data_IF_176699363643
#
_entry.id   IF_176699363643
#
_cell.length_a   1.000
_cell.length_b   1.000
_cell.length_c   1.000
_cell.angle_alpha   90.00
_cell.angle_beta   90.00
_cell.angle_gamma   90.00
#
_symmetry.space_group_name_H-M   'P 1'
#
loop_
_entity.id
_entity.type
_entity.pdbx_description
1 polymer ?
#
# COMPACT_ATOMS: atom_id res chain seq x y z
N UNK A 1 13.06 31.80 20.47
CA UNK A 1 12.92 30.16 20.75
C UNK A 1 13.73 29.32 19.06
N UNK A 2 15.22 28.61 18.95
CA UNK A 2 14.71 27.80 17.74
C UNK A 2 13.80 26.84 17.47
N UNK A 3 13.54 26.89 16.08
CA UNK A 3 12.15 26.12 15.31
C UNK A 3 12.76 24.75 15.84
N UNK A 4 12.14 23.77 16.01
CA UNK A 4 12.64 22.71 16.47
C UNK A 4 12.79 21.66 15.08
N UNK A 5 13.68 21.40 14.52
CA UNK A 5 14.11 20.27 13.57
C UNK A 5 12.64 19.47 13.41
N UNK A 6 12.64 19.01 12.17
CA UNK A 6 10.98 18.83 11.45
C UNK A 6 11.69 17.19 11.42
N UNK A 7 10.68 15.90 11.78
CA UNK A 7 11.36 15.03 11.09
C UNK A 7 9.76 13.98 10.69
N UNK A 8 10.02 13.39 9.10
CA UNK A 8 8.44 13.03 9.02
C UNK A 8 9.05 11.44 9.17
N UNK A 9 7.92 10.63 9.58
CA UNK A 9 8.24 9.15 9.63
C UNK A 9 7.28 8.90 9.13
N UNK A 10 6.64 7.62 8.11
CA UNK A 10 5.34 7.18 7.56
C UNK A 10 5.57 4.86 7.88
N UNK A 11 4.58 4.66 8.14
CA UNK A 11 4.72 3.06 7.83
C UNK A 11 4.78 2.99 6.10
N UNK A 12 4.66 2.07 5.91
CA UNK A 12 4.16 1.31 4.47
C UNK A 12 2.44 1.50 4.94
N UNK A 13 1.63 1.63 3.80
CA UNK A 13 0.49 1.18 4.09
C UNK A 13 -0.44 0.62 3.87
N UNK A 14 -1.44 -0.29 4.71
CA UNK A 14 -1.92 -1.30 5.03
C UNK A 14 -2.68 -1.78 3.82
N UNK A 15 -3.02 -3.14 3.42
CA UNK A 15 -3.74 -3.31 2.06
C UNK A 15 -5.14 -4.08 3.19
N UNK A 16 -5.88 -3.16 2.91
CA UNK A 16 -7.59 -3.84 3.65
C UNK A 16 -8.14 -4.67 2.63
N UNK A 17 -7.60 -5.99 2.39
CA UNK A 17 -8.42 -6.97 1.66
C UNK A 17 -8.96 -8.11 2.34
N UNK A 18 -8.91 -7.75 3.77
CA UNK A 18 -9.20 -8.43 4.88
C UNK A 18 -8.57 -7.99 6.26
N UNK A 19 -8.95 -8.50 7.73
CA UNK A 19 -8.68 -8.35 9.23
C UNK A 19 -7.37 -7.80 8.76
N UNK A 20 -7.02 -6.49 10.11
CA UNK A 20 -5.73 -6.48 10.14
C UNK A 20 -4.96 -7.83 10.79
N UNK A 21 -3.62 -8.10 10.57
CA UNK A 21 -3.09 -9.37 11.29
C UNK A 21 -1.94 -8.80 11.94
N UNK A 22 -1.52 -9.62 12.57
CA UNK A 22 -0.06 -9.49 14.26
C UNK A 22 1.32 -8.55 13.09
N UNK A 23 1.29 -8.83 11.86
CA UNK A 23 2.16 -8.18 10.38
C UNK A 23 2.47 -6.56 10.68
N UNK A 24 1.06 -6.08 10.57
CA UNK A 24 0.67 -4.89 10.57
C UNK A 24 0.96 -4.08 12.13
N UNK A 25 0.60 -5.07 12.58
CA UNK A 25 0.71 -4.73 14.24
C UNK A 25 2.01 -4.13 14.91
N UNK A 26 2.93 -5.05 14.21
CA UNK A 26 4.17 -5.02 14.27
C UNK A 26 4.92 -3.55 13.85
N UNK A 27 4.62 -3.70 12.43
CA UNK A 27 4.93 -2.39 11.69
C UNK A 27 4.52 -0.74 12.45
N UNK A 28 2.92 -0.83 12.63
CA UNK A 28 2.61 0.52 13.40
C UNK A 28 3.35 0.44 14.80
N UNK A 29 3.89 -0.15 15.61
CA UNK A 29 4.36 -0.28 16.86
C UNK A 29 5.82 0.23 16.64
N UNK A 30 6.46 -0.27 15.94
CA UNK A 30 8.19 -0.32 15.60
C UNK A 30 7.85 1.47 15.26
N UNK A 31 7.23 1.81 14.17
CA UNK A 31 7.31 3.08 13.21
C UNK A 31 6.75 3.94 14.60
N UNK A 32 6.06 3.99 15.30
CA UNK A 32 5.37 4.38 16.83
C UNK A 32 6.39 4.77 17.70
N UNK A 33 7.00 3.50 18.12
CA UNK A 33 8.63 3.37 18.97
C UNK A 33 9.42 4.63 18.53
N UNK A 34 9.84 4.76 17.06
CA UNK A 34 10.65 5.88 16.46
C UNK A 34 10.13 7.27 16.87
N UNK A 35 8.92 7.94 16.40
CA UNK A 35 8.44 8.72 16.29
C UNK A 35 8.14 9.21 17.50
N UNK A 36 8.09 8.26 18.84
CA UNK A 36 7.88 8.85 20.08
C UNK A 36 9.25 9.37 20.76
N UNK A 37 10.33 8.40 20.50
CA UNK A 37 11.85 8.48 20.09
C UNK A 37 11.96 10.15 19.95
N UNK A 38 11.96 10.52 18.79
CA UNK A 38 11.94 11.70 18.49
C UNK A 38 11.75 12.71 18.75
N UNK A 39 10.44 12.50 19.32
CA UNK A 39 9.99 13.77 20.00
C UNK A 39 10.85 14.02 21.44
N UNK A 40 10.83 13.01 21.70
CA UNK A 40 11.39 12.98 23.23
C UNK A 40 13.08 13.67 23.14
N UNK A 41 13.50 13.25 21.84
CA UNK A 41 15.15 14.21 21.35
C UNK A 41 14.38 15.55 20.72
N UNK A 42 13.35 16.00 20.77
CA UNK A 42 13.46 17.70 20.79
C UNK A 42 12.73 17.50 19.52
N UNK A 43 12.44 16.72 18.35
CA UNK A 43 12.32 17.14 17.02
C UNK A 43 10.44 17.29 17.01
N UNK A 44 9.97 18.25 16.10
CA UNK A 44 8.44 18.63 15.17
C UNK A 44 8.77 17.25 14.40
N UNK A 45 7.46 16.39 15.12
CA UNK A 45 7.68 14.85 14.58
C UNK A 45 6.00 14.52 13.74
N UNK A 46 5.79 14.47 12.65
CA UNK A 46 4.92 14.23 11.95
C UNK A 46 4.62 12.56 11.36
N UNK A 47 4.15 11.78 11.99
CA UNK A 47 3.99 10.24 11.53
C UNK A 47 2.26 10.31 11.08
N UNK A 48 2.51 9.51 10.01
CA UNK A 48 1.58 9.06 9.09
C UNK A 48 1.68 7.48 9.20
N UNK A 49 0.36 7.35 8.72
CA UNK A 49 -0.23 5.91 8.62
C UNK A 49 -1.34 5.38 7.95
N UNK A 50 -1.76 4.68 7.01
CA UNK A 50 -2.77 4.63 6.52
C UNK A 50 -3.69 3.02 5.62
N UNK A 51 -4.08 3.37 5.14
CA UNK A 51 -4.34 2.04 4.06
C UNK A 51 -4.20 2.43 2.61
N UNK A 52 -3.84 1.71 1.70
CA UNK A 52 -3.73 1.36 0.40
C UNK A 52 -4.92 0.51 0.03
N UNK A 53 -6.02 0.97 -0.88
CA UNK A 53 -7.39 0.95 -0.65
C UNK A 53 -7.63 0.41 -2.58
N UNK A 54 -6.74 0.68 -3.27
CA UNK A 54 -7.26 -0.02 -5.05
C UNK A 54 -6.45 -1.28 -5.11
N UNK A 55 -6.63 -1.49 -6.88
CA UNK A 55 -5.81 -2.93 -6.79
C UNK A 55 -6.70 -4.04 -7.37
N UNK A 56 -6.00 -4.80 -8.06
CA UNK A 56 -6.96 -6.02 -8.41
C UNK A 56 -7.06 -7.49 -7.36
N UNK A 57 -6.48 -7.31 -6.06
CA UNK A 57 -7.15 -8.25 -5.02
C UNK A 57 -8.22 -8.03 -4.47
N UNK A 58 -8.38 -6.46 -3.75
CA UNK A 58 -9.18 -5.59 -3.40
C UNK A 58 -10.57 -6.05 -4.27
N UNK A 59 -10.71 -5.97 -5.71
CA UNK A 59 -11.76 -6.26 -6.49
C UNK A 59 -12.11 -7.86 -6.79
N UNK A 60 -11.10 -8.54 -6.33
CA UNK A 60 -11.43 -9.83 -6.55
C UNK A 60 -11.97 -10.60 -5.46
N UNK A 61 -11.41 -9.89 -4.19
CA UNK A 61 -12.39 -10.24 -2.80
C UNK A 61 -13.71 -9.83 -2.87
N UNK A 62 -14.09 -8.07 -3.50
CA UNK A 62 -15.43 -7.60 -3.38
C UNK A 62 -16.21 -8.57 -4.63
N UNK A 63 -15.76 -8.80 -5.43
CA UNK A 63 -16.61 -9.90 -6.37
C UNK A 63 -16.70 -11.02 -5.64
N UNK A 64 -16.06 -11.73 -5.12
CA UNK A 64 -16.73 -13.10 -4.18
C UNK A 64 -17.41 -12.85 -2.97
N UNK A 65 -17.59 -11.91 -2.46
CA UNK A 65 -18.50 -11.54 -1.87
C UNK A 65 -19.79 -10.48 -1.90
N UNK A 66 -20.33 -10.22 -3.49
CA UNK A 66 -20.95 -9.87 -3.77
C UNK A 66 -21.03 -7.97 -3.29
N UNK A 67 -20.15 -7.68 -3.31
CA UNK A 67 -19.83 -6.08 -2.84
C UNK A 67 -18.84 -5.10 -3.65
N UNK A 68 -19.65 -4.03 -3.33
CA UNK A 68 -18.63 -3.10 -4.08
C UNK A 68 -17.19 -2.70 -3.63
N UNK A 69 -15.94 -2.83 -4.26
CA UNK A 69 -14.48 -2.33 -3.46
C UNK A 69 -14.73 -1.75 -2.79
N UNK A 70 -15.61 -0.75 -2.71
CA UNK A 70 -15.63 0.51 -2.07
C UNK A 70 -16.31 -0.02 -0.50
N UNK A 71 -17.29 -0.55 -0.52
CA UNK A 71 -17.88 -1.37 0.86
C UNK A 71 -17.00 -1.89 1.17
N UNK A 72 -16.20 -3.08 0.92
CA UNK A 72 -14.99 -3.86 1.47
C UNK A 72 -14.15 -3.09 2.12
N UNK A 73 -13.31 -1.75 1.52
CA UNK A 73 -12.14 -1.60 2.21
C UNK A 73 -12.87 -0.55 3.30
N UNK A 74 -14.46 0.18 3.14
CA UNK A 74 -14.84 0.69 4.23
C UNK A 74 -15.60 0.03 5.28
N UNK A 75 -15.65 -1.18 5.67
CA UNK A 75 -15.80 -2.22 6.37
C UNK A 75 -14.56 -2.53 6.84
N UNK A 76 -13.27 -2.65 6.43
CA UNK A 76 -12.04 -3.35 6.82
C UNK A 76 -11.55 -2.19 7.31
N UNK A 77 -11.11 -0.94 6.81
CA UNK A 77 -10.49 0.27 7.59
C UNK A 77 -10.89 0.43 8.93
N UNK A 78 -12.08 0.09 9.07
CA UNK A 78 -12.49 0.34 10.97
C UNK A 78 -11.64 -0.45 11.62
N UNK A 79 -11.15 -1.85 11.28
CA UNK A 79 -10.32 -2.68 11.99
C UNK A 79 -9.44 -1.95 12.24
N UNK A 80 -8.62 -1.86 10.88
CA UNK A 80 -7.24 -1.16 10.48
C UNK A 80 -7.00 -0.25 11.81
N UNK A 81 -8.01 1.05 11.81
CA UNK A 81 -8.20 2.30 12.99
C UNK A 81 -8.44 1.76 14.26
N UNK A 82 -9.07 1.07 14.49
CA UNK A 82 -9.53 0.08 15.84
C UNK A 82 -7.79 -0.15 16.83
N UNK A 83 -7.20 -0.89 15.54
CA UNK A 83 -5.89 -2.13 15.56
C UNK A 83 -5.07 -0.88 16.43
N UNK A 84 -4.64 0.72 15.63
CA UNK A 84 -4.05 1.45 15.85
C UNK A 84 -4.33 1.98 17.17
N UNK A 85 -5.43 2.33 16.97
CA UNK A 85 -5.68 2.95 18.64
C UNK A 85 -5.78 1.74 19.83
N UNK A 86 -5.65 0.99 19.61
CA UNK A 86 -5.99 -0.27 20.69
C UNK A 86 -4.15 -0.14 20.99
N UNK A 87 -3.34 -0.32 20.00
CA UNK A 87 -1.74 -0.20 20.45
C UNK A 87 -1.59 0.79 20.55
N UNK A 88 -2.50 2.14 21.02
CA UNK A 88 -2.16 3.60 21.62
C UNK A 88 -0.83 4.08 20.44
N UNK A 89 -1.06 3.67 19.31
CA UNK A 89 0.24 4.41 18.48
C UNK A 89 -0.42 5.90 18.56
N UNK A 90 0.89 6.99 18.07
CA UNK A 90 1.13 8.34 18.11
C UNK A 90 1.12 9.05 16.89
N UNK A 91 0.12 8.22 15.86
CA UNK A 91 0.30 8.45 14.31
C UNK A 91 -0.34 9.86 14.23
N UNK A 92 -0.47 11.18 13.81
CA UNK A 92 -0.98 12.48 13.94
C UNK A 92 -1.71 12.19 12.50
N UNK A 93 -1.64 11.48 11.31
CA UNK A 93 -2.69 11.23 10.34
C UNK A 93 -2.71 9.82 10.37
N UNK A 94 -4.08 9.41 9.33
CA UNK A 94 -4.39 8.24 9.14
C UNK A 94 -5.07 8.46 7.40
N UNK A 95 -4.50 7.93 6.46
CA UNK A 95 -4.38 8.44 5.00
C UNK A 95 -4.82 7.38 4.63
N UNK A 96 -6.04 7.67 3.69
CA UNK A 96 -6.61 6.19 3.21
C UNK A 96 -6.79 6.91 1.65
N UNK A 97 -5.80 6.02 0.72
CA UNK A 97 -5.85 6.10 -0.67
C UNK A 97 -7.40 6.79 -1.72
N UNK A 98 -8.54 6.33 -1.06
CA UNK A 98 -9.53 6.41 -1.60
C UNK A 98 -10.44 8.17 -1.04
N UNK A 99 -9.92 8.59 -0.31
CA UNK A 99 -9.45 10.20 -0.03
C UNK A 99 -9.59 11.02 -1.01
N UNK A 100 -10.43 12.20 -1.17
CA UNK A 100 -10.29 13.18 -2.30
C UNK A 100 -8.90 14.14 -2.19
N UNK A 101 -8.31 14.21 -0.75
CA UNK A 101 -6.91 14.77 -0.35
C UNK A 101 -5.98 13.93 -1.00
N UNK A 102 -6.21 12.50 -0.81
CA UNK A 102 -5.20 11.83 -1.58
C UNK A 102 -5.27 11.77 -3.22
N UNK A 103 -6.04 11.80 -3.77
CA UNK A 103 -6.44 12.21 -5.61
C UNK A 103 -5.67 12.98 -5.34
N UNK A 104 -6.01 14.38 -5.02
CA UNK A 104 -5.63 15.60 -5.25
C UNK A 104 -4.10 16.03 -5.23
N UNK A 105 -3.63 15.36 -4.42
CA UNK A 105 -1.83 15.56 -4.19
C UNK A 105 -1.22 14.74 -5.17
N UNK A 106 -2.05 13.04 -5.12
CA UNK A 106 -1.66 12.18 -6.45
C UNK A 106 -1.64 12.92 -7.71
N UNK A 107 -2.37 13.76 -8.24
CA UNK A 107 -3.00 14.05 -9.57
C UNK A 107 -1.71 15.47 -9.72
N UNK A 108 -1.79 16.29 -8.89
CA UNK A 108 -0.72 17.68 -8.60
C UNK A 108 0.61 16.87 -8.78
N UNK A 109 1.09 15.95 -7.95
CA UNK A 109 2.80 15.17 -8.27
C UNK A 109 2.81 14.90 -10.05
N UNK A 110 1.88 13.83 -10.21
CA UNK A 110 1.62 13.63 -11.59
C UNK A 110 2.08 14.63 -12.31
N UNK A 111 1.26 15.78 -12.23
CA UNK A 111 1.18 16.43 -13.53
C UNK A 111 2.73 17.52 -13.11
N UNK A 112 3.26 17.64 -12.01
CA UNK A 112 4.76 17.96 -12.28
C UNK A 112 5.63 17.29 -12.88
N UNK A 113 6.18 16.32 -12.18
CA UNK A 113 6.57 14.87 -12.99
C UNK A 113 6.09 15.05 -14.54
N UNK A 114 4.95 14.91 -15.37
CA UNK A 114 4.66 15.21 -16.79
C UNK A 114 5.27 16.18 -17.23
N UNK A 115 5.20 17.55 -16.53
CA UNK A 115 5.54 18.82 -16.96
C UNK A 115 7.32 19.18 -17.20
N UNK A 116 7.83 18.54 -16.29
CA UNK A 116 9.31 17.92 -16.08
C UNK A 116 10.01 16.93 -17.27
N UNK A 117 9.00 16.04 -18.00
CA UNK A 117 9.42 15.23 -18.80
C UNK A 117 9.74 13.36 -17.99
N UNK A 118 9.66 13.67 -16.34
CA UNK A 118 9.89 12.31 -16.13
C UNK A 118 8.95 11.39 -16.18
N UNK A 119 7.38 12.08 -16.89
CA UNK A 119 6.68 10.73 -17.64
C UNK A 119 6.15 10.27 -18.78
N UNK A 120 6.21 9.60 -19.59
CA UNK A 120 5.96 9.51 -21.03
C UNK A 120 5.23 8.33 -21.53
N UNK A 121 4.92 8.42 -22.17
CA UNK A 121 3.60 7.32 -22.61
C UNK A 121 4.40 6.02 -23.70
N UNK A 122 4.32 5.27 -22.67
CA UNK A 122 5.14 4.19 -23.57
C UNK A 122 4.13 2.39 -23.15
N UNK A 123 4.36 1.42 -23.96
CA UNK A 123 3.42 0.18 -23.56
C UNK A 123 4.92 -1.13 -23.08
N UNK A 124 4.49 -1.49 -22.01
CA UNK A 124 5.06 -2.75 -21.53
C UNK A 124 3.92 -3.70 -21.92
N UNK A 125 4.90 -5.30 -22.19
CA UNK A 125 4.24 -6.07 -22.38
C UNK A 125 5.42 -7.48 -21.77
N UNK A 126 4.45 -8.12 -21.23
CA UNK A 126 5.32 -9.36 -20.44
C UNK A 126 4.51 -10.30 -19.80
N UNK A 127 4.55 -11.48 -19.24
CA UNK A 127 3.99 -12.37 -18.33
C UNK A 127 3.86 -11.88 -16.97
N UNK A 128 2.70 -11.40 -17.00
CA UNK A 128 2.27 -10.50 -15.31
C UNK A 128 1.49 -12.04 -14.60
N UNK A 129 1.91 -12.13 -13.11
CA UNK A 129 1.53 -12.75 -12.10
C UNK A 129 0.43 -12.23 -11.43
N UNK A 130 -1.06 -12.23 -11.14
CA UNK A 130 -1.57 -11.23 -10.32
C UNK A 130 -1.60 -11.78 -8.71
N UNK A 131 -0.97 -12.89 -9.01
CA UNK A 131 -0.92 -13.38 -7.55
C UNK A 131 0.37 -12.29 -6.85
N UNK A 132 1.39 -12.51 -7.75
CA UNK A 132 2.50 -11.64 -7.39
C UNK A 132 2.75 -10.42 -7.36
N UNK A 133 1.64 -9.77 -8.30
CA UNK A 133 2.27 -8.28 -8.43
C UNK A 133 3.10 -8.09 -9.39
N UNK A 134 3.49 -9.21 -9.96
CA UNK A 134 4.80 -8.93 -11.03
C UNK A 134 4.69 -9.71 -12.46
N UNK A 135 5.91 -8.97 -13.34
CA UNK A 135 5.60 -9.24 -15.00
C UNK A 135 7.04 -9.90 -14.48
N UNK A 136 7.34 -11.16 -15.17
CA UNK A 136 8.23 -12.43 -15.47
C UNK A 136 8.35 -12.11 -16.94
N UNK A 137 10.46 -12.38 -17.60
CA UNK A 137 10.82 -12.81 -18.61
C UNK A 137 10.37 -13.76 -18.91
N UNK A 138 10.71 -13.87 -20.44
CA UNK A 138 10.23 -15.03 -20.98
C UNK A 138 10.69 -16.41 -20.32
N UNK A 139 11.85 -16.06 -20.09
CA UNK A 139 12.83 -17.38 -19.30
C UNK A 139 12.83 -17.32 -18.05
N UNK A 140 11.96 -16.79 -17.02
CA UNK A 140 11.53 -17.05 -15.63
C UNK A 140 10.28 -17.54 -15.97
N UNK A 141 9.65 -17.66 -16.81
CA UNK A 141 8.58 -18.64 -16.47
C UNK A 141 9.01 -20.19 -17.79
N UNK A 142 7.72 -21.13 -16.81
CA UNK A 142 7.67 -22.46 -17.74
C UNK A 142 6.20 -22.77 -17.68
N UNK A 143 5.99 -24.02 -18.59
CA UNK A 143 4.68 -24.30 -18.85
C UNK A 143 4.85 -25.66 -18.25
N UNK A 144 3.97 -26.14 -17.37
CA UNK A 144 3.78 -26.92 -16.80
C UNK A 144 2.75 -27.99 -17.55
N UNK A 145 2.93 -29.72 -17.19
CA UNK A 145 2.02 -30.67 -17.78
C UNK A 145 0.78 -30.21 -18.43
N UNK A 146 0.03 -29.72 -17.71
CA UNK A 146 -1.43 -29.25 -17.78
C UNK A 146 -1.19 -27.84 -19.08
N UNK A 147 0.09 -27.34 -19.53
CA UNK A 147 -0.39 -26.44 -20.14
C UNK A 147 -0.36 -24.93 -19.70
N UNK A 148 -0.55 -24.98 -18.11
CA UNK A 148 -0.53 -23.68 -17.86
C UNK A 148 1.03 -22.78 -17.57
N UNK A 149 1.22 -21.62 -17.95
CA UNK A 149 2.09 -21.15 -17.88
C UNK A 149 2.90 -20.46 -16.40
N UNK A 150 3.53 -20.67 -15.97
CA UNK A 150 4.14 -20.53 -14.04
C UNK A 150 5.40 -19.69 -14.30
N UNK A 151 5.23 -18.90 -13.01
CA UNK A 151 7.23 -18.38 -12.63
C UNK A 151 7.81 -19.26 -12.17
N UNK A 152 9.14 -19.60 -12.89
CA UNK A 152 10.10 -20.57 -12.60
C UNK A 152 10.32 -20.47 -11.28
N UNK A 153 10.35 -18.88 -10.32
CA UNK A 153 10.51 -18.93 -9.19
C UNK A 153 9.56 -19.29 -7.76
N UNK A 154 8.33 -18.72 -8.31
CA UNK A 154 6.94 -18.89 -6.98
C UNK A 154 6.31 -19.96 -7.89
N UNK A 155 6.21 -20.67 -8.93
CA UNK A 155 5.27 -21.25 -9.36
C UNK A 155 3.96 -20.73 -9.96
N UNK A 156 3.96 -19.22 -9.50
CA UNK A 156 2.44 -18.67 -9.60
C UNK A 156 2.18 -19.16 -11.06
N UNK A 157 1.20 -19.47 -11.78
CA UNK A 157 0.61 -18.65 -12.82
C UNK A 157 0.27 -17.16 -13.19
N UNK A 158 1.11 -17.31 -14.50
CA UNK A 158 1.14 -15.85 -15.29
C UNK A 158 0.47 -16.11 -16.22
N UNK A 159 -0.35 -14.67 -16.87
CA UNK A 159 -1.17 -14.14 -17.78
C UNK A 159 -0.16 -13.39 -18.99
N UNK A 160 -0.49 -13.39 -20.21
CA UNK A 160 0.30 -12.44 -21.70
C UNK A 160 -0.13 -11.23 -21.38
#
# INVERSE_FOLDING_TARGET
>A
MSEKPRYYITTAIAYPNGPPHIGHAYEVVATDAIARFKRLDGYDVFFLTGTDEHGQKIQQTATREGITPRQLVDRNVVQFRAMVERMNCSNDDYIRTTEDRHHRSSQAIWQRMEKNGDIYLSKYAGWYSVRDEAYYAEDETTVTEDGTRVSTDTGTEVEW
#
